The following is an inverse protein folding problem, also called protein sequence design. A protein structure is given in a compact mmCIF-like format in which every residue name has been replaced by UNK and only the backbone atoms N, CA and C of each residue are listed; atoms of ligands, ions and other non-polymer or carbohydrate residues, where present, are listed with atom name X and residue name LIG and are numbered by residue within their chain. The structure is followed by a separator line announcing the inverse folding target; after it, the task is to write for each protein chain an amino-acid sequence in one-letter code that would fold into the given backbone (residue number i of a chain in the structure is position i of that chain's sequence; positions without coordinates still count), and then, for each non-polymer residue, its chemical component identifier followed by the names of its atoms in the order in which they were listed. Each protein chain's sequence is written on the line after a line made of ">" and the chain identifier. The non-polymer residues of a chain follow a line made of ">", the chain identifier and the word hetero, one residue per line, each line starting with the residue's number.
data_IF_168838133280
#
_entry.id   IF_168838133280
#
_cell.length_a   1.000
_cell.length_b   1.000
_cell.length_c   1.000
_cell.angle_alpha   90.00
_cell.angle_beta   90.00
_cell.angle_gamma   90.00
#
_symmetry.space_group_name_H-M   'P 1'
#
loop_
_entity.id
_entity.type
_entity.pdbx_description
1 polymer ?
#
# COMPACT_ATOMS: atom_id res chain seq x y z
N UNK A 1 -2.61 -10.52 8.82
CA UNK A 1 -3.09 -10.12 7.25
C UNK A 1 -2.95 -11.35 6.29
N UNK A 2 -4.07 -11.51 5.46
CA UNK A 2 -3.96 -12.09 4.19
C UNK A 2 -3.76 -11.25 2.34
N UNK A 3 -2.64 -11.55 2.48
CA UNK A 3 -2.34 -11.22 0.97
C UNK A 3 -3.25 -11.87 -0.02
N UNK A 4 -3.44 -10.86 -1.16
CA UNK A 4 -3.44 -12.21 -2.28
C UNK A 4 -2.85 -13.41 -2.31
N UNK A 5 -2.89 -14.23 -2.61
CA UNK A 5 -2.50 -15.67 -3.30
C UNK A 5 -0.67 -15.30 -4.59
N UNK A 6 -0.84 -14.25 -4.85
CA UNK A 6 0.19 -13.32 -5.83
C UNK A 6 1.37 -13.04 -4.86
N UNK A 7 1.07 -12.44 -4.07
CA UNK A 7 2.09 -11.65 -3.18
C UNK A 7 2.61 -12.12 -1.46
N UNK A 8 3.68 -13.34 -1.92
CA UNK A 8 4.03 -13.80 -0.47
C UNK A 8 4.64 -12.98 0.48
N UNK A 9 4.79 -12.74 1.60
CA UNK A 9 5.08 -11.56 2.38
C UNK A 9 7.05 -12.15 2.52
N UNK A 10 7.82 -11.57 2.81
CA UNK A 10 9.07 -11.93 2.96
C UNK A 10 9.35 -11.39 4.32
N UNK A 11 9.07 -10.26 4.34
CA UNK A 11 9.61 -9.18 5.69
C UNK A 11 8.31 -7.97 5.89
N UNK A 12 8.30 -7.88 6.91
CA UNK A 12 7.50 -5.96 7.64
C UNK A 12 8.66 -5.56 7.77
N UNK A 13 8.59 -4.32 6.78
CA UNK A 13 9.39 -3.45 6.73
C UNK A 13 9.40 -2.45 8.37
N UNK A 14 8.03 -1.68 7.90
CA UNK A 14 7.46 -0.77 8.87
C UNK A 14 6.53 -0.66 9.06
N UNK A 15 6.38 -0.28 10.19
CA UNK A 15 4.27 0.19 10.82
C UNK A 15 3.78 2.16 10.15
N UNK A 16 3.13 1.84 9.14
CA UNK A 16 2.41 3.11 8.71
C UNK A 16 1.61 3.74 9.56
N UNK A 17 1.26 4.96 9.19
CA UNK A 17 -0.22 5.64 9.87
C UNK A 17 -1.39 5.19 9.92
N UNK A 18 -1.54 4.39 8.69
CA UNK A 18 -3.16 3.84 8.92
C UNK A 18 -2.77 1.94 8.50
N UNK A 19 -1.94 1.63 8.72
CA UNK A 19 -1.45 0.08 8.59
C UNK A 19 0.64 0.05 8.62
N UNK A 20 0.83 -0.93 7.14
CA UNK A 20 1.74 -1.44 7.46
C UNK A 20 2.79 -1.49 6.04
N UNK A 21 3.84 -1.61 5.87
CA UNK A 21 4.69 -1.39 4.62
C UNK A 21 5.56 -2.81 4.93
N UNK A 22 5.48 -3.25 3.88
CA UNK A 22 5.88 -5.21 3.50
C UNK A 22 6.70 -5.07 2.65
N UNK A 23 7.63 -5.95 2.93
CA UNK A 23 8.65 -6.31 1.56
C UNK A 23 8.02 -7.66 1.57
N UNK A 24 7.53 -8.14 -0.05
CA UNK A 24 6.63 -9.34 -0.66
C UNK A 24 7.57 -9.86 -2.10
N UNK A 25 7.94 -10.86 -2.07
CA UNK A 25 8.13 -11.63 -3.75
C UNK A 25 6.71 -11.61 -4.48
N UNK A 26 6.28 -11.05 -5.70
CA UNK A 26 5.11 -11.23 -6.75
C UNK A 26 5.82 -12.15 -7.06
N UNK A 27 5.27 -13.22 -6.76
CA UNK A 27 4.83 -14.84 -7.63
C UNK A 27 4.79 -14.71 -8.85
N UNK A 28 4.00 -14.09 -9.36
CA UNK A 28 3.83 -13.99 -10.55
C UNK A 28 5.10 -13.57 -11.62
N UNK A 29 6.00 -12.53 -11.13
CA UNK A 29 7.04 -11.83 -11.77
C UNK A 29 8.19 -12.14 -10.80
N UNK A 30 8.23 -12.78 -10.22
CA UNK A 30 9.63 -13.11 -9.27
C UNK A 30 10.20 -11.59 -8.77
N UNK A 31 9.34 -10.76 -8.80
CA UNK A 31 10.38 -9.38 -8.28
C UNK A 31 10.00 -9.59 -6.77
N UNK A 32 11.06 -8.74 -6.15
CA UNK A 32 10.25 -8.10 -4.86
C UNK A 32 9.62 -6.54 -4.85
N UNK A 33 9.26 -6.92 -4.17
CA UNK A 33 7.50 -5.44 -4.12
C UNK A 33 7.38 -5.07 -2.64
N UNK A 34 7.29 -3.78 -2.50
CA UNK A 34 6.75 -3.11 -1.17
C UNK A 34 4.80 -3.21 -1.37
N UNK A 35 4.53 -3.84 -0.67
CA UNK A 35 3.00 -3.51 -0.25
C UNK A 35 2.79 -2.85 0.56
N UNK A 36 2.24 -1.06 0.73
CA UNK A 36 1.62 -0.56 1.70
C UNK A 36 0.66 -0.82 1.85
N UNK A 37 -0.06 -1.40 3.04
CA UNK A 37 -1.37 -1.52 3.64
C UNK A 37 -1.75 -0.08 4.20
N UNK A 38 -2.96 -0.09 4.58
CA UNK A 38 -3.83 1.02 4.15
C UNK A 38 -5.44 0.68 5.43
N UNK A 39 -5.47 0.45 6.36
CA UNK A 39 -6.80 0.90 7.20
C UNK A 39 -7.66 1.41 6.23
N UNK A 40 -8.74 1.47 5.52
CA UNK A 40 -9.62 2.56 5.22
C UNK A 40 -10.73 3.31 6.33
N UNK A 41 -10.76 2.30 7.48
CA UNK A 41 -11.73 2.89 8.05
C UNK A 41 -11.11 3.72 9.04
N UNK A 42 -9.63 3.48 9.48
CA UNK A 42 -8.54 4.98 10.40
C UNK A 42 -8.64 6.13 9.32
N UNK A 43 -8.05 5.34 8.23
CA UNK A 43 -7.86 6.88 6.82
C UNK A 43 -9.34 7.64 6.85
N UNK A 44 -10.59 6.68 6.48
CA UNK A 44 -11.29 7.72 6.87
C UNK A 44 -12.34 8.34 8.38
N UNK A 45 -12.03 7.93 9.28
CA UNK A 45 -11.74 8.63 10.62
C UNK A 45 -10.59 9.41 10.69
N UNK A 46 -9.41 9.31 9.72
CA UNK A 46 -8.62 10.76 9.86
C UNK A 46 -7.72 10.16 11.48
N UNK A 47 -7.64 8.57 11.79
CA UNK A 47 -6.77 8.60 13.05
C UNK A 47 -5.70 7.59 13.02
N UNK A 48 -4.64 8.16 13.09
CA UNK A 48 -3.75 7.28 12.93
C UNK A 48 -3.95 5.80 13.89
N UNK A 49 -3.13 4.68 13.87
CA UNK A 49 -3.30 3.57 14.68
C UNK A 49 -2.91 3.96 16.48
N UNK A 50 -2.25 4.90 16.48
CA UNK A 50 -2.17 5.64 17.69
C UNK A 50 -3.27 6.79 18.15
N UNK A 51 -4.46 6.62 17.18
CA UNK A 51 -5.63 7.24 17.79
C UNK A 51 -5.59 8.80 17.59
N UNK A 52 -4.18 9.66 17.02
CA UNK A 52 -3.89 10.54 16.69
C UNK A 52 -4.66 11.32 15.53
N UNK A 53 -4.99 12.53 15.28
CA UNK A 53 -5.29 13.20 14.20
C UNK A 53 -4.60 13.30 13.31
N UNK A 54 -4.58 12.97 11.95
CA UNK A 54 -3.53 12.91 11.01
C UNK A 54 -4.39 13.42 9.71
N UNK A 55 -3.74 14.44 9.27
CA UNK A 55 -4.07 15.03 7.81
C UNK A 55 -4.00 14.47 6.62
N UNK A 56 -3.53 12.68 6.10
CA UNK A 56 -3.17 12.63 5.11
C UNK A 56 -4.66 11.56 4.26
N UNK A 57 -4.36 12.05 3.26
CA UNK A 57 -5.97 12.06 2.03
C UNK A 57 -4.83 10.26 1.42
N UNK A 58 -5.08 9.63 1.58
CA UNK A 58 -5.07 8.66 0.99
C UNK A 58 -5.72 8.03 -0.61
N UNK A 59 -6.91 9.08 -0.60
CA UNK A 59 -7.52 9.13 -2.27
C UNK A 59 -6.83 9.81 -2.85
N UNK A 60 -6.15 10.78 -2.32
CA UNK A 60 -5.54 11.89 -3.15
C UNK A 60 -3.89 11.35 -3.30
N UNK A 61 -3.56 10.30 -2.25
CA UNK A 61 -2.24 9.24 -2.81
C UNK A 61 -2.26 8.33 -4.26
N UNK A 62 -3.26 7.94 -3.91
CA UNK A 62 -3.86 6.34 -5.18
C UNK A 62 -3.90 7.38 -6.37
N UNK A 63 -4.58 8.96 -6.57
CA UNK A 63 -4.93 9.53 -7.54
C UNK A 63 -3.98 9.79 -8.35
N UNK A 64 -2.84 10.19 -7.66
CA UNK A 64 -1.18 10.59 -7.67
C UNK A 64 -0.73 10.05 -8.48
N UNK A 65 -0.45 8.69 -7.79
CA UNK A 65 0.25 7.71 -8.26
C UNK A 65 -0.28 7.29 -9.47
N UNK A 66 -1.57 7.05 -9.85
CA UNK A 66 -1.80 6.53 -10.92
C UNK A 66 -2.08 7.48 -12.22
N UNK A 67 -2.36 8.75 -11.49
CA UNK A 67 -2.11 9.54 -12.74
C UNK A 67 -0.66 9.49 -13.18
N UNK A 68 0.73 9.76 -12.56
CA UNK A 68 1.90 8.83 -12.75
C UNK A 68 2.10 8.17 -13.55
N UNK A 69 1.78 7.09 -13.29
CA UNK A 69 1.16 5.70 -13.72
C UNK A 69 0.90 5.46 -15.06
N UNK A 70 -0.04 6.33 -15.19
CA UNK A 70 -0.70 6.93 -16.89
C UNK A 70 0.00 7.59 -17.68
N UNK A 71 0.85 8.44 -17.16
CA UNK A 71 1.80 9.02 -17.76
C UNK A 71 3.25 8.55 -18.35
N UNK A 72 3.70 7.30 -17.80
CA UNK A 72 4.83 6.52 -17.95
C UNK A 72 5.71 6.27 -16.75
N UNK A 73 5.34 7.39 -15.62
CA UNK A 73 6.05 7.49 -14.73
C UNK A 73 6.99 8.24 -14.48
N UNK A 74 8.11 8.29 -13.45
CA UNK A 74 9.51 9.25 -13.13
C UNK A 74 10.69 8.91 -13.03
N UNK A 75 11.48 8.58 -13.93
CA UNK A 75 12.96 7.81 -13.05
C UNK A 75 13.22 8.08 -11.47
N UNK A 76 12.50 9.14 -11.09
CA UNK A 76 12.84 9.25 -9.70
C UNK A 76 11.84 9.64 -8.76
N UNK A 77 10.58 8.66 -9.18
CA UNK A 77 9.49 8.56 -8.16
C UNK A 77 9.15 7.55 -8.13
N UNK A 78 8.90 6.91 -7.17
CA UNK A 78 8.64 5.12 -6.99
C UNK A 78 6.95 5.04 -7.92
N UNK A 79 7.14 3.89 -8.31
CA UNK A 79 6.17 3.66 -9.22
C UNK A 79 5.13 2.54 -8.72
N UNK A 80 4.02 3.46 -8.65
CA UNK A 80 2.53 1.89 -8.29
C UNK A 80 2.28 1.08 -9.68
N UNK A 81 2.45 -0.18 -8.99
CA UNK A 81 2.37 -1.17 -10.01
C UNK A 81 0.87 -2.31 -9.70
N UNK A 82 0.30 -2.18 -9.04
CA UNK A 82 -1.12 -2.11 -8.77
C UNK A 82 -1.63 -1.88 -7.46
N UNK A 83 -3.14 -1.45 -6.77
CA UNK A 83 -3.73 -1.09 -6.26
C UNK A 83 -4.64 -2.50 -5.75
N UNK A 84 -4.86 -3.12 -4.56
CA UNK A 84 -6.25 -3.51 -4.74
C UNK A 84 -6.82 -4.12 -2.98
N UNK A 85 -8.13 -3.78 -2.96
CA UNK A 85 -8.93 -3.98 -1.40
C UNK A 85 -9.56 -4.99 -1.02
N UNK A 86 -8.86 -5.27 -0.23
CA UNK A 86 -8.83 -7.41 0.62
C UNK A 86 -9.80 -6.30 1.58
N UNK A 87 -11.14 -7.14 2.10
CA UNK A 87 -12.13 -7.49 3.66
C UNK A 87 -11.50 -8.22 4.70
N UNK A 88 -11.10 -7.33 5.28
CA UNK A 88 -10.46 -8.70 6.88
C UNK A 88 -11.93 -8.70 7.84
N UNK A 89 -12.97 -8.24 7.70
CA UNK A 89 -14.26 -8.34 8.21
C UNK A 89 -15.56 -7.78 7.47
N UNK A 90 -16.67 -8.03 7.97
CA UNK A 90 -17.73 -7.81 7.24
C UNK A 90 -17.91 -5.65 7.11
N UNK A 91 -17.24 -5.19 7.88
CA UNK A 91 -16.98 -3.39 7.91
C UNK A 91 -15.54 -3.06 7.95
N UNK A 92 -14.38 -3.70 7.42
CA UNK A 92 -13.24 -3.57 7.94
C UNK A 92 -12.42 -3.70 6.53
N UNK A 93 -12.05 -2.78 5.48
CA UNK A 93 -10.77 -2.96 4.45
C UNK A 93 -10.14 -2.19 4.31
N UNK A 94 -9.21 -3.10 3.75
CA UNK A 94 -7.56 -2.85 4.06
C UNK A 94 -7.03 -2.49 1.98
N UNK A 95 -6.69 -1.38 1.90
CA UNK A 95 -6.21 -1.39 1.14
C UNK A 95 -5.08 -1.74 0.90
N UNK A 96 -4.38 -2.25 -0.34
CA UNK A 96 -3.19 -2.49 -0.55
C UNK A 96 -2.63 -2.03 -1.66
N UNK A 97 -1.64 -1.13 -1.62
CA UNK A 97 -0.71 -0.29 -2.61
C UNK A 97 0.89 -1.20 -3.19
N UNK A 98 0.88 -1.60 -4.57
CA UNK A 98 1.95 -2.38 -4.89
C UNK A 98 2.75 -1.78 -5.11
N UNK A 99 4.15 -1.27 -4.69
CA UNK A 99 5.39 -0.28 -5.78
C UNK A 99 6.32 -1.38 -5.79
N UNK A 100 7.07 -0.46 -6.47
CA UNK A 100 8.57 -1.21 -6.77
C UNK A 100 9.49 -0.88 -5.11
N UNK A 101 10.07 -2.08 -5.09
CA UNK A 101 11.28 -2.44 -4.18
C UNK A 101 12.77 -1.54 -4.45
N UNK A 102 13.00 -0.50 -3.62
CA UNK A 102 14.35 0.08 -3.85
C UNK A 102 15.14 0.00 -2.71
N UNK A 103 16.02 -0.88 -3.22
CA UNK A 103 17.83 -0.93 -2.35
C UNK A 103 18.18 -0.19 -2.34
N UNK A 104 18.00 1.02 -1.40
CA UNK A 104 19.23 2.38 -0.90
C UNK A 104 20.45 2.13 -1.13
#
# INVERSE_FOLDING_TARGET
>A
MRLVPRYELLESLQTSMFGEILLCLDTQTQDEVVVKTIDLSLALAQKSKKHESVQENVLKEIEVLSQLCAIGGHPNVITMRDYFVLSKSENHNVLHVVMDYCEG
#
